data_IF_881463477113
#
_entry.id   IF_881463477113
#
_cell.length_a   1.000
_cell.length_b   1.000
_cell.length_c   1.000
_cell.angle_alpha   90.00
_cell.angle_beta   90.00
_cell.angle_gamma   90.00
#
_symmetry.space_group_name_H-M   'P 1'
#
loop_
_entity.id
_entity.type
_entity.pdbx_description
1 polymer ?
#
# COMPACT_ATOMS: atom_id res chain seq x y z
N UNK A 1 -5.67 -5.26 14.91
CA UNK A 1 -6.32 -6.21 13.73
C UNK A 1 -5.38 -6.43 11.82
N UNK A 2 -5.58 -7.24 11.36
CA UNK A 2 -4.66 -7.38 10.41
C UNK A 2 -5.48 -7.95 9.69
N UNK A 3 -5.09 -8.18 8.02
CA UNK A 3 -5.72 -9.18 7.05
C UNK A 3 -5.06 -8.26 5.48
N UNK A 4 -5.29 -8.42 4.92
CA UNK A 4 -5.60 -8.44 3.67
C UNK A 4 -6.22 -7.12 2.71
N UNK A 5 -5.98 -5.81 3.35
CA UNK A 5 -7.09 -4.85 2.87
C UNK A 5 -6.78 -4.22 1.34
N UNK A 6 -6.36 -4.84 0.78
CA UNK A 6 -6.08 -4.33 -1.09
C UNK A 6 -5.79 -2.90 -1.45
N UNK A 7 -5.46 -2.32 -0.22
CA UNK A 7 -5.31 -0.57 -0.49
C UNK A 7 -3.50 -0.48 0.15
N UNK A 8 -3.08 0.47 -0.92
CA UNK A 8 -1.80 0.67 -0.80
C UNK A 8 -1.89 2.66 -0.35
N UNK A 9 -1.49 2.94 0.66
CA UNK A 9 -2.09 4.21 1.88
C UNK A 9 -0.91 5.35 0.87
N UNK A 10 0.29 5.02 1.24
CA UNK A 10 1.18 5.80 0.86
C UNK A 10 1.78 5.49 -0.51
N UNK A 11 2.37 6.64 -1.41
CA UNK A 11 3.59 6.25 -2.32
C UNK A 11 4.57 5.58 -2.71
N UNK A 12 5.52 5.11 -1.44
CA UNK A 12 6.19 4.24 -1.06
C UNK A 12 5.85 3.04 -0.71
N UNK A 13 4.61 2.16 -0.77
CA UNK A 13 3.88 1.13 -0.76
C UNK A 13 3.79 0.45 -1.92
N UNK A 14 4.10 1.36 -3.09
CA UNK A 14 3.72 0.47 -4.69
C UNK A 14 5.26 0.87 -5.75
N UNK A 15 5.74 0.19 -6.75
CA UNK A 15 6.58 -0.01 -6.95
C UNK A 15 6.96 1.45 -7.88
N UNK A 16 5.75 1.33 -8.41
CA UNK A 16 5.64 3.08 -8.91
C UNK A 16 4.23 3.87 -9.04
N UNK A 17 4.42 4.96 -8.18
CA UNK A 17 3.03 5.60 -7.78
C UNK A 17 2.73 6.39 -9.03
N UNK A 18 4.06 6.62 -10.24
CA UNK A 18 3.11 7.18 -11.27
C UNK A 18 2.73 6.18 -12.37
N UNK A 19 2.99 5.24 -12.23
CA UNK A 19 2.21 4.01 -13.16
C UNK A 19 1.00 3.57 -12.61
N UNK A 20 1.06 3.32 -11.55
CA UNK A 20 -0.40 2.95 -10.90
C UNK A 20 -1.30 4.06 -10.24
N UNK A 21 -1.06 5.06 -10.84
CA UNK A 21 -1.94 6.34 -9.94
C UNK A 21 -3.34 5.89 -10.87
N UNK A 22 -4.47 5.86 -9.91
CA UNK A 22 -5.65 5.49 -10.18
C UNK A 22 -5.93 4.09 -10.98
N UNK A 23 -5.22 3.01 -10.24
CA UNK A 23 -5.55 1.68 -11.02
C UNK A 23 -5.86 0.90 -9.82
N UNK A 24 -6.45 0.19 -9.36
CA UNK A 24 -7.25 -0.83 -8.42
C UNK A 24 -5.98 -0.81 -7.32
N UNK A 25 -6.81 -1.05 -6.09
CA UNK A 25 -6.01 -0.68 -4.69
C UNK A 25 -4.79 0.38 -4.64
N UNK A 26 -5.06 1.32 -5.51
CA UNK A 26 -4.18 2.71 -5.65
C UNK A 26 -5.18 3.90 -5.74
N UNK A 27 -6.38 3.95 -6.13
CA UNK A 27 -7.11 4.90 -6.33
C UNK A 27 -6.87 6.31 -4.93
N UNK A 28 -7.35 7.41 -5.34
CA UNK A 28 -7.69 8.63 -4.48
C UNK A 28 -8.47 8.42 -3.38
N UNK A 29 -9.91 7.72 -3.73
CA UNK A 29 -10.59 7.44 -2.81
C UNK A 29 -10.73 5.98 -1.52
N UNK A 30 -9.75 5.07 -2.21
CA UNK A 30 -9.45 3.91 -1.71
C UNK A 30 -8.45 4.40 -0.48
N UNK A 31 -7.13 4.95 -0.90
CA UNK A 31 -6.12 5.83 -0.23
C UNK A 31 -6.97 6.93 1.04
N UNK A 32 -7.83 7.86 0.56
CA UNK A 32 -8.62 8.77 1.70
C UNK A 32 -9.35 7.41 2.34
N UNK A 33 -9.81 6.26 2.31
CA UNK A 33 -10.85 5.68 3.14
C UNK A 33 -10.02 4.83 4.46
N UNK A 34 -8.87 4.21 3.69
CA UNK A 34 -7.85 3.69 5.18
C UNK A 34 -7.25 4.49 5.83
N UNK A 35 -6.62 6.02 5.21
CA UNK A 35 -6.09 7.21 5.99
C UNK A 35 -7.52 7.23 6.98
N UNK A 36 -8.81 7.43 6.20
CA UNK A 36 -9.73 7.87 7.40
C UNK A 36 -9.80 6.70 8.38
N UNK A 37 -9.76 5.64 8.47
CA UNK A 37 -9.83 4.12 9.31
C UNK A 37 -8.38 4.39 10.13
N UNK A 38 -7.51 4.71 9.75
CA UNK A 38 -6.53 4.69 10.70
C UNK A 38 -6.09 6.15 11.85
N UNK A 39 -6.44 7.35 11.26
CA UNK A 39 -6.88 8.39 12.04
C UNK A 39 -8.29 8.36 12.72
N UNK A 40 -9.04 7.28 13.05
CA UNK A 40 -9.82 6.52 13.76
C UNK A 40 -9.65 5.61 15.05
N UNK A 41 -8.35 6.14 15.36
CA UNK A 41 -7.60 5.83 16.96
C UNK A 41 -7.23 4.07 16.86
N UNK A 42 -6.80 4.13 14.77
CA UNK A 42 -5.65 3.19 14.72
C UNK A 42 -4.24 3.79 14.49
N UNK A 43 -3.40 2.95 14.32
CA UNK A 43 -1.86 3.27 14.32
C UNK A 43 -1.71 1.76 12.89
N UNK A 44 -0.86 2.60 11.88
CA UNK A 44 -0.46 1.48 10.70
C UNK A 44 0.93 1.51 11.42
N UNK A 45 1.02 -0.02 12.63
CA UNK A 45 2.47 -0.42 13.40
C UNK A 45 3.15 -0.50 12.38
N UNK A 46 3.11 -1.00 10.96
CA UNK A 46 4.67 -1.02 10.43
C UNK A 46 4.74 0.21 9.65
N UNK A 47 4.21 1.71 9.50
CA UNK A 47 4.92 2.72 9.02
C UNK A 47 5.38 3.89 10.38
N UNK A 48 4.76 3.07 11.54
CA UNK A 48 5.80 3.58 12.82
C UNK A 48 6.83 3.14 13.11
N UNK A 49 7.55 2.18 13.04
CA UNK A 49 8.38 1.42 12.83
C UNK A 49 9.54 1.74 11.42
N UNK A 50 9.06 1.70 10.38
CA UNK A 50 9.74 1.75 9.24
C UNK A 50 9.25 2.90 8.14
N UNK A 51 8.97 4.54 8.37
CA UNK A 51 8.65 5.55 7.90
C UNK A 51 8.91 5.53 6.27
N UNK A 52 9.76 5.42 6.09
CA UNK A 52 10.50 5.38 4.53
C UNK A 52 11.07 4.83 3.90
N UNK A 53 11.02 3.01 4.54
CA UNK A 53 11.43 1.96 3.77
C UNK A 53 10.26 1.52 2.93
N UNK A 54 11.19 0.89 1.64
CA UNK A 54 9.83 0.86 0.43
C UNK A 54 9.83 -0.94 0.73
N UNK A 55 8.91 -1.90 0.68
CA UNK A 55 7.94 -3.12 1.25
C UNK A 55 7.13 -3.47 0.51
N UNK A 56 6.89 -4.69 0.14
CA UNK A 56 6.34 -5.11 -0.25
C UNK A 56 5.47 -6.28 0.39
N UNK A 57 3.66 -6.18 0.06
CA UNK A 57 3.35 -7.70 0.45
C UNK A 57 2.52 -8.51 -0.50
N UNK A 58 2.44 -8.02 -1.80
CA UNK A 58 2.25 -8.63 -2.94
C UNK A 58 2.88 -8.63 -4.11
N UNK A 59 2.96 -9.38 -4.73
CA UNK A 59 3.16 -9.41 -6.39
C UNK A 59 2.43 -10.15 -7.46
N UNK A 60 2.12 -9.57 -8.19
CA UNK A 60 1.75 -9.90 -9.86
C UNK A 60 2.74 -11.03 -10.25
N UNK A 61 2.00 -12.22 -10.13
CA UNK A 61 2.69 -13.45 -11.08
C UNK A 61 2.51 -13.39 -12.36
N UNK A 62 1.18 -12.81 -13.26
CA UNK A 62 1.09 -13.00 -14.28
C UNK A 62 2.02 -11.73 -14.95
N UNK A 63 2.68 -10.86 -14.50
CA UNK A 63 3.68 -9.90 -14.75
C UNK A 63 4.76 -10.50 -14.25
N UNK A 64 5.15 -11.67 -13.66
CA UNK A 64 6.65 -12.06 -13.57
C UNK A 64 7.23 -11.04 -11.72
N UNK A 65 6.60 -10.45 -11.45
CA UNK A 65 6.66 -9.45 -10.43
C UNK A 65 7.85 -10.10 -9.32
N UNK A 66 7.87 -11.54 -9.08
CA UNK A 66 8.08 -11.95 -7.82
C UNK A 66 9.23 -12.15 -7.98
N UNK A 67 10.39 -12.76 -9.30
CA UNK A 67 11.39 -13.03 -9.17
C UNK A 67 12.57 -11.74 -9.45
N UNK A 68 12.01 -10.18 -9.10
CA UNK A 68 12.85 -9.06 -9.51
C UNK A 68 13.56 -8.40 -8.43
N UNK A 69 13.53 -8.80 -6.98
CA UNK A 69 13.48 -8.17 -5.69
C UNK A 69 14.64 -7.99 -5.26
#
# INVERSE_FOLDING_TARGET
>A
MGGDFNVAPYDNDVYSAIELQNTTCFTLPEKQYIRKLINHNFIDIYRLFHQRQKKFTWWDYRAGAFGVT
#
